data_IF_429047338047
#
_entry.id   IF_429047338047
#
_cell.length_a   1.000
_cell.length_b   1.000
_cell.length_c   1.000
_cell.angle_alpha   90.00
_cell.angle_beta   90.00
_cell.angle_gamma   90.00
#
_symmetry.space_group_name_H-M   'P 1'
#
loop_
_entity.id
_entity.type
_entity.pdbx_description
1 polymer ?
#
# COMPACT_ATOMS: atom_id res chain seq x y z
N UNK A 1 -31.25 11.15 14.88
CA UNK A 1 -30.46 12.24 13.26
C UNK A 1 -29.10 11.06 12.94
N UNK A 2 -29.53 10.02 12.04
CA UNK A 2 -28.88 8.69 11.63
C UNK A 2 -28.07 9.14 10.23
N UNK A 3 -26.82 9.34 10.50
CA UNK A 3 -25.96 9.49 9.13
C UNK A 3 -25.71 8.73 8.65
N UNK A 4 -26.57 8.60 6.79
CA UNK A 4 -26.66 7.32 6.38
C UNK A 4 -24.90 7.54 5.52
N UNK A 5 -24.30 6.25 5.82
CA UNK A 5 -23.16 6.28 5.18
C UNK A 5 -24.13 5.78 3.47
N UNK A 6 -22.75 6.50 2.77
CA UNK A 6 -23.44 6.36 1.12
C UNK A 6 -23.42 4.52 0.98
N UNK A 7 -24.34 3.74 0.20
CA UNK A 7 -24.27 2.25 -0.01
C UNK A 7 -23.31 1.71 -0.88
N UNK A 8 -22.35 2.67 -1.29
CA UNK A 8 -21.59 1.97 -2.62
C UNK A 8 -20.41 1.40 -2.20
N UNK A 9 -20.04 0.97 -0.57
CA UNK A 9 -18.51 1.05 -0.26
C UNK A 9 -18.41 -0.53 -0.10
N UNK A 10 -19.56 -1.55 -0.19
CA UNK A 10 -19.81 -2.87 -0.10
C UNK A 10 -19.06 -4.17 -0.89
N UNK A 11 -18.11 -3.37 -2.25
CA UNK A 11 -18.07 -4.20 -3.16
C UNK A 11 -16.40 -4.10 -3.38
N UNK A 12 -15.97 -3.77 -2.34
CA UNK A 12 -14.39 -3.83 -2.40
C UNK A 12 -13.56 -4.59 -1.14
N UNK A 13 -14.46 -5.54 -0.44
CA UNK A 13 -14.01 -6.82 0.84
C UNK A 13 -14.90 -7.89 0.72
N UNK A 14 -14.94 -8.43 -0.22
CA UNK A 14 -15.54 -10.00 -0.47
C UNK A 14 -15.81 -9.62 1.03
N UNK A 15 -17.05 -10.74 1.71
CA UNK A 15 -17.02 -11.04 3.34
C UNK A 15 -16.21 -12.47 3.17
N UNK A 16 -15.36 -11.84 4.47
CA UNK A 16 -14.51 -13.25 4.64
C UNK A 16 -15.63 -14.08 5.42
N UNK A 17 -15.54 -15.27 5.78
CA UNK A 17 -16.87 -16.37 6.24
C UNK A 17 -16.41 -15.77 7.53
N UNK A 18 -17.49 -15.58 8.66
CA UNK A 18 -17.89 -14.76 9.44
C UNK A 18 -17.77 -15.52 10.87
N UNK A 19 -16.48 -16.95 10.95
CA UNK A 19 -16.51 -17.59 11.85
C UNK A 19 -14.82 -17.68 12.40
N UNK A 20 -14.61 -16.34 11.93
CA UNK A 20 -13.22 -16.16 12.75
C UNK A 20 -13.05 -14.74 12.64
N UNK A 21 -12.28 -14.45 14.31
CA UNK A 21 -12.00 -13.28 14.30
C UNK A 21 -10.67 -12.82 13.28
N UNK A 22 -10.87 -12.39 12.14
CA UNK A 22 -9.94 -11.75 11.17
C UNK A 22 -9.39 -10.21 12.29
N UNK A 23 -7.64 -11.24 12.38
CA UNK A 23 -6.90 -10.25 12.79
C UNK A 23 -6.30 -9.27 11.58
N UNK A 24 -6.36 -7.48 11.49
CA UNK A 24 -5.61 -7.46 10.68
C UNK A 24 -4.51 -6.30 11.43
N UNK A 25 -3.42 -6.51 10.54
CA UNK A 25 -2.13 -5.82 10.54
C UNK A 25 -2.51 -4.71 9.93
N UNK A 26 -1.89 -3.34 10.34
CA UNK A 26 -1.95 -2.40 9.47
C UNK A 26 -0.74 -1.71 10.07
N UNK A 27 0.67 -1.52 9.12
CA UNK A 27 1.66 -0.33 9.60
C UNK A 27 2.00 0.41 7.73
N UNK A 28 2.86 1.44 8.49
CA UNK A 28 3.41 2.73 7.80
C UNK A 28 4.76 2.77 8.20
N UNK A 29 5.85 2.92 7.38
CA UNK A 29 7.08 3.50 7.62
C UNK A 29 7.24 4.85 7.76
N UNK A 30 7.74 5.40 8.85
CA UNK A 30 7.35 6.81 9.18
C UNK A 30 8.87 7.07 9.05
N UNK A 31 9.25 8.70 9.79
CA UNK A 31 10.69 10.03 9.85
C UNK A 31 11.34 8.77 10.31
N UNK A 32 12.99 8.18 10.15
CA UNK A 32 13.76 9.10 9.07
C UNK A 32 13.48 7.91 8.01
N UNK A 33 12.87 6.43 8.41
CA UNK A 33 12.95 5.52 7.32
C UNK A 33 12.27 6.34 6.00
N UNK A 34 11.48 7.10 6.26
CA UNK A 34 10.73 8.18 4.75
C UNK A 34 11.50 8.67 4.06
N UNK A 35 12.92 9.41 4.93
CA UNK A 35 13.24 10.09 4.02
C UNK A 35 14.75 9.85 2.96
N UNK A 36 13.97 9.07 1.93
CA UNK A 36 14.91 7.79 1.31
C UNK A 36 15.96 8.71 0.23
N UNK A 37 17.11 8.23 0.69
CA UNK A 37 18.57 8.83 -0.22
C UNK A 37 18.60 8.04 -1.20
N UNK A 38 19.84 7.98 -2.36
CA UNK A 38 20.04 7.38 -3.11
C UNK A 38 19.05 7.16 -4.69
N UNK A 39 19.04 6.81 -5.32
CA UNK A 39 18.29 7.16 -6.53
C UNK A 39 16.71 6.14 -6.87
N UNK A 40 16.28 6.71 -7.14
CA UNK A 40 14.64 6.59 -7.44
C UNK A 40 14.46 4.92 -8.04
N UNK A 41 15.64 4.14 -8.72
CA UNK A 41 15.61 3.41 -9.05
C UNK A 41 16.41 2.11 -8.87
N UNK A 42 17.29 2.80 -7.43
CA UNK A 42 18.25 1.82 -6.98
C UNK A 42 17.78 0.31 -6.53
N UNK A 43 18.48 -0.70 -6.90
CA UNK A 43 17.75 -1.98 -6.79
C UNK A 43 17.51 -2.84 -5.42
N UNK A 44 17.11 -3.12 -4.77
CA UNK A 44 16.88 -3.73 -3.36
C UNK A 44 18.92 -4.53 -3.07
N UNK A 45 18.77 -4.00 -2.24
CA UNK A 45 20.16 -3.90 -1.35
C UNK A 45 20.02 -4.11 -0.13
N UNK A 46 20.41 -4.98 0.25
CA UNK A 46 20.74 -5.43 2.16
C UNK A 46 21.64 -4.56 2.47
N UNK A 47 20.89 -3.86 3.65
CA UNK A 47 21.61 -3.11 4.74
C UNK A 47 20.28 -2.15 5.34
N UNK A 48 21.08 -1.36 6.21
CA UNK A 48 19.63 -0.50 6.89
C UNK A 48 20.39 1.13 7.14
N UNK A 49 20.63 1.37 5.52
CA UNK A 49 20.85 2.87 5.77
C UNK A 49 19.71 3.18 4.79
N UNK A 50 18.97 4.62 5.24
CA UNK A 50 17.79 5.61 4.51
C UNK A 50 17.93 5.32 3.11
N UNK A 51 18.33 4.43 2.30
CA UNK A 51 18.18 4.40 1.07
C UNK A 51 16.60 3.82 0.42
N UNK A 52 16.36 4.18 -0.86
CA UNK A 52 15.70 3.16 -1.88
C UNK A 52 16.06 1.81 -2.14
N UNK A 53 17.05 1.62 -2.39
CA UNK A 53 17.26 0.50 -2.25
C UNK A 53 17.51 -0.76 -0.85
N UNK A 54 17.52 -0.07 0.05
CA UNK A 54 17.72 -0.35 1.36
C UNK A 54 16.28 -0.49 1.60
N UNK A 55 15.29 0.39 1.57
CA UNK A 55 14.39 0.58 1.93
C UNK A 55 13.35 -0.81 0.80
N UNK A 56 13.26 -1.02 -0.33
CA UNK A 56 12.93 -2.23 -1.37
C UNK A 56 13.39 -3.64 -0.61
N UNK A 57 14.53 -3.40 -0.22
CA UNK A 57 14.80 -4.46 0.23
C UNK A 57 14.26 -5.08 1.26
N UNK A 58 13.80 -4.59 2.39
CA UNK A 58 13.43 -4.43 4.19
C UNK A 58 12.04 -5.25 3.80
N UNK A 59 11.25 -4.34 2.61
CA UNK A 59 9.87 -5.17 1.85
C UNK A 59 9.88 -6.21 1.51
N UNK A 60 10.85 -6.53 0.36
CA UNK A 60 11.01 -7.42 0.11
C UNK A 60 11.21 -9.02 1.26
N UNK A 61 12.01 -8.93 2.20
CA UNK A 61 12.47 -9.49 3.42
C UNK A 61 10.81 -9.70 4.10
N UNK A 62 10.25 -8.86 4.49
CA UNK A 62 9.10 -8.38 5.34
C UNK A 62 8.30 -9.68 4.48
N UNK A 63 8.31 -9.64 2.96
CA UNK A 63 6.92 -10.48 2.55
C UNK A 63 7.10 -12.45 3.11
N UNK A 64 8.23 -12.77 3.00
CA UNK A 64 8.90 -13.92 3.82
C UNK A 64 7.84 -14.34 5.06
N UNK A 65 7.84 -13.20 5.91
CA UNK A 65 6.69 -13.57 7.33
C UNK A 65 5.41 -13.49 6.91
N UNK A 66 5.04 -12.69 5.44
CA UNK A 66 3.29 -12.83 5.35
C UNK A 66 3.27 -14.01 4.65
N UNK A 67 3.67 -14.58 4.23
CA UNK A 67 3.61 -15.88 3.19
C UNK A 67 3.44 -16.80 4.46
N UNK A 68 3.80 -17.01 5.79
CA UNK A 68 3.35 -17.67 6.95
C UNK A 68 2.27 -17.39 7.56
N UNK A 69 1.58 -16.16 7.35
CA UNK A 69 0.62 -15.85 8.40
C UNK A 69 -1.05 -15.91 6.93
N UNK A 70 -1.35 -16.64 6.25
CA UNK A 70 -2.25 -16.38 5.04
C UNK A 70 -3.45 -16.39 5.68
N UNK A 71 -3.38 -16.31 7.23
CA UNK A 71 -4.73 -16.17 7.71
C UNK A 71 -4.95 -14.68 8.38
N UNK A 72 -3.84 -13.59 8.21
CA UNK A 72 -3.94 -12.39 8.60
C UNK A 72 -4.27 -11.58 7.32
N UNK A 73 -4.70 -10.33 7.04
CA UNK A 73 -4.86 -9.29 6.03
C UNK A 73 -3.51 -8.43 6.97
N UNK A 74 -2.33 -8.36 5.86
CA UNK A 74 -1.27 -7.58 5.95
C UNK A 74 -1.60 -5.97 5.29
N UNK A 75 -2.02 -5.00 5.90
CA UNK A 75 -1.98 -3.52 4.85
C UNK A 75 -0.70 -2.67 5.29
N UNK A 76 0.37 -2.87 3.95
CA UNK A 76 1.02 -1.39 4.05
C UNK A 76 0.31 -0.22 3.57
N UNK A 77 0.80 0.82 4.59
CA UNK A 77 0.10 2.22 4.68
C UNK A 77 1.27 2.74 3.79
N UNK A 78 1.40 3.33 2.76
CA UNK A 78 2.51 4.26 2.57
C UNK A 78 2.74 5.41 3.18
N UNK A 79 4.06 6.19 2.82
CA UNK A 79 4.55 6.91 3.87
C UNK A 79 3.80 8.10 3.50
N UNK A 80 3.27 9.06 4.12
CA UNK A 80 2.82 9.98 3.49
C UNK A 80 4.17 11.01 2.86
N UNK A 81 4.18 11.88 2.35
CA UNK A 81 5.15 12.87 1.75
C UNK A 81 5.55 14.00 3.19
N UNK A 82 6.80 14.22 2.18
CA UNK A 82 7.56 15.24 3.55
C UNK A 82 7.38 16.54 3.21
N UNK A 83 6.94 17.25 3.97
CA UNK A 83 6.95 19.06 3.84
C UNK A 83 8.49 19.42 3.27
N UNK A 84 9.53 18.44 3.58
CA UNK A 84 10.77 19.13 3.03
C UNK A 84 11.73 17.72 3.43
N UNK A 85 11.55 17.32 1.90
CA UNK A 85 12.45 15.68 1.77
C UNK A 85 13.65 16.45 1.05
N UNK A 86 14.12 15.90 1.84
CA UNK A 86 15.85 15.74 0.46
C UNK A 86 16.00 15.71 -0.40
N UNK A 87 15.36 14.39 -1.10
CA UNK A 87 15.11 14.25 -2.25
C UNK A 87 13.49 13.58 -2.59
N UNK A 88 12.88 14.59 -2.81
CA UNK A 88 10.69 14.44 -3.19
C UNK A 88 11.09 12.90 -4.09
N UNK A 89 11.67 13.21 -5.24
CA UNK A 89 11.51 11.73 -6.12
C UNK A 89 11.79 10.69 -6.26
N UNK A 90 12.30 10.64 -4.98
CA UNK A 90 12.84 9.06 -4.10
C UNK A 90 11.56 8.56 -3.41
N UNK A 91 10.92 9.18 -2.70
CA UNK A 91 10.02 8.86 -1.52
C UNK A 91 8.46 8.98 -2.86
N UNK A 92 8.69 9.83 -3.93
CA UNK A 92 7.71 9.45 -4.95
C UNK A 92 7.41 7.77 -5.37
N UNK A 93 8.46 7.29 -6.16
CA UNK A 93 8.87 6.38 -6.59
C UNK A 93 8.75 5.16 -6.27
N UNK A 94 9.28 5.15 -4.60
CA UNK A 94 9.14 4.41 -3.69
C UNK A 94 7.60 3.94 -3.37
N UNK A 95 7.11 4.81 -3.32
CA UNK A 95 5.46 4.59 -2.83
C UNK A 95 4.99 3.94 -4.47
N UNK A 96 5.50 4.80 -5.08
CA UNK A 96 4.83 4.36 -6.24
C UNK A 96 4.98 2.58 -6.68
N UNK A 97 6.16 2.35 -6.15
CA UNK A 97 6.74 0.60 -6.54
C UNK A 97 5.88 0.03 -5.57
N UNK A 98 5.79 0.45 -4.70
CA UNK A 98 4.79 -0.53 -3.20
C UNK A 98 3.04 -0.48 -3.67
N UNK A 99 3.24 0.28 -4.43
CA UNK A 99 1.72 0.33 -5.11
C UNK A 99 1.27 -0.51 -6.39
N UNK A 100 2.17 -0.27 -7.23
CA UNK A 100 2.00 -0.94 -8.69
C UNK A 100 2.75 -1.98 -8.65
N UNK A 101 4.17 -2.20 -8.19
CA UNK A 101 4.89 -3.63 -8.79
C UNK A 101 5.45 -4.77 -7.58
N UNK A 102 5.92 -3.94 -6.33
CA UNK A 102 6.28 -4.74 -5.20
C UNK A 102 5.71 -6.09 -5.27
N UNK A 103 4.77 -6.66 -5.15
CA UNK A 103 3.90 -7.84 -5.01
C UNK A 103 4.45 -8.28 -5.73
N UNK A 104 4.40 -7.58 -7.37
CA UNK A 104 4.21 -8.49 -8.83
C UNK A 104 5.51 -8.83 -8.97
N UNK A 105 6.67 -7.67 -8.42
CA UNK A 105 8.05 -8.03 -9.44
C UNK A 105 8.60 -9.34 -7.77
N UNK A 106 8.24 -9.67 -6.72
CA UNK A 106 8.64 -10.79 -5.72
C UNK A 106 7.83 -12.14 -6.49
N UNK A 107 6.89 -11.83 -6.85
CA UNK A 107 5.79 -13.17 -7.48
C UNK A 107 4.89 -13.82 -6.27
N UNK A 108 4.09 -12.91 -5.58
CA UNK A 108 4.11 -13.08 -4.38
C UNK A 108 2.84 -13.81 -4.59
N UNK A 109 2.78 -15.05 -3.80
CA UNK A 109 1.85 -16.17 -4.38
C UNK A 109 0.37 -16.16 -3.53
N UNK A 110 -0.14 -15.25 -2.38
CA UNK A 110 -1.22 -15.13 -1.37
C UNK A 110 -2.23 -13.67 -1.91
N UNK A 111 -3.28 -13.82 -1.42
CA UNK A 111 -4.29 -12.49 -1.41
C UNK A 111 -4.50 -11.99 -0.09
N UNK A 112 -3.02 -12.16 0.88
CA UNK A 112 -3.19 -11.61 2.28
C UNK A 112 -2.69 -10.37 2.62
N UNK A 113 -2.19 -9.77 1.20
CA UNK A 113 -1.43 -8.29 1.85
C UNK A 113 -1.75 -7.15 0.62
N UNK A 114 -2.02 -6.26 1.27
CA UNK A 114 -2.85 -4.87 0.48
C UNK A 114 -2.19 -3.62 0.94
N UNK A 115 -2.29 -2.53 -0.17
CA UNK A 115 -1.25 -1.07 -0.11
C UNK A 115 -2.31 -0.15 -0.24
N UNK A 116 -2.34 0.36 0.73
CA UNK A 116 -3.20 1.69 1.04
C UNK A 116 -1.78 2.67 0.39
N UNK A 117 -2.47 3.58 -0.42
CA UNK A 117 -2.15 4.73 -1.10
C UNK A 117 -2.24 5.98 -0.28
N UNK A 118 -1.60 6.55 0.93
CA UNK A 118 -1.49 7.49 1.66
C UNK A 118 -1.51 9.14 1.24
N UNK A 119 0.10 8.16 0.31
CA UNK A 119 0.91 9.26 -0.66
C UNK A 119 0.19 10.06 -1.65
N UNK A 120 -0.77 9.33 -2.11
CA UNK A 120 -1.30 10.05 -3.24
C UNK A 120 -2.62 10.42 -2.74
N UNK A 121 -3.15 10.70 -1.94
CA UNK A 121 -4.32 10.42 -0.52
C UNK A 121 -3.40 12.23 -0.40
N UNK A 122 -2.65 12.23 0.12
CA UNK A 122 -2.49 13.49 0.64
C UNK A 122 -1.84 14.43 -0.48
N UNK A 123 -1.28 14.00 -1.41
CA UNK A 123 -1.02 14.69 -2.80
C UNK A 123 -2.09 15.61 -3.85
N UNK A 124 -2.90 14.80 -3.60
CA UNK A 124 -4.13 14.45 -4.89
C UNK A 124 -4.63 16.16 -4.68
N UNK A 125 -4.62 16.54 -6.27
CA UNK A 125 -5.12 18.41 -6.68
C UNK A 125 -6.42 18.21 -5.76
N UNK A 126 -7.01 17.44 -5.40
CA UNK A 126 -8.24 18.05 -4.84
C UNK A 126 -8.28 17.55 -2.95
N UNK A 127 -7.10 17.05 -2.53
CA UNK A 127 -6.78 16.57 -1.65
C UNK A 127 -6.24 17.89 -0.60
N UNK A 128 -6.80 18.91 -0.23
CA UNK A 128 -6.95 20.07 0.37
C UNK A 128 -7.38 19.95 2.25
N UNK A 129 -7.27 20.58 2.69
CA UNK A 129 -7.72 21.64 4.44
C UNK A 129 -7.22 23.16 3.68
N UNK A 130 -8.38 24.08 3.15
CA UNK A 130 -7.98 24.93 2.63
C UNK A 130 -8.53 25.82 3.80
N UNK A 131 -7.90 27.15 4.35
CA UNK A 131 -8.78 27.98 5.34
C UNK A 131 -9.71 29.06 4.21
N UNK A 132 -11.29 28.76 4.07
CA UNK A 132 -11.89 29.79 3.76
C UNK A 132 -12.53 30.37 4.09
N UNK A 133 -12.24 32.32 4.76
CA UNK A 133 -13.64 33.31 5.66
C UNK A 133 -13.15 32.35 7.07
N UNK A 134 -12.32 31.96 7.43
CA UNK A 134 -11.70 31.59 8.86
C UNK A 134 -12.00 30.18 9.46
N UNK A 135 -12.80 29.73 8.41
CA UNK A 135 -13.53 28.02 7.90
C UNK A 135 -12.48 27.29 7.65
N UNK A 136 -12.17 26.00 7.96
CA UNK A 136 -11.77 24.93 7.57
C UNK A 136 -12.36 24.65 6.58
N UNK A 137 -12.44 24.32 5.52
CA UNK A 137 -13.11 23.30 4.50
C UNK A 137 -12.22 22.01 4.20
N UNK A 138 -13.11 21.12 3.93
CA UNK A 138 -12.27 19.71 3.61
C UNK A 138 -12.56 19.60 2.25
N UNK A 139 -11.53 19.01 1.80
CA UNK A 139 -12.04 19.16 0.22
C UNK A 139 -10.87 17.25 0.12
N UNK A 140 -11.66 16.15 -0.72
CA UNK A 140 -10.81 15.24 -0.60
C UNK A 140 -11.36 14.39 -1.63
N UNK A 141 -10.61 14.33 -2.55
CA UNK A 141 -10.12 13.88 -4.02
C UNK A 141 -10.74 12.08 -4.12
N UNK A 142 -11.64 11.99 -4.93
CA UNK A 142 -12.23 10.74 -5.35
C UNK A 142 -11.47 9.53 -5.77
N UNK A 143 -10.25 9.56 -5.38
CA UNK A 143 -9.72 8.42 -6.12
C UNK A 143 -10.12 6.97 -5.31
N UNK A 144 -9.82 6.47 -5.48
CA UNK A 144 -9.87 4.53 -5.21
C UNK A 144 -8.27 4.65 -4.57
N UNK A 145 -8.31 4.43 -3.60
CA UNK A 145 -6.65 4.34 -2.37
C UNK A 145 -6.49 3.06 -2.29
N UNK A 146 -6.63 2.49 -2.87
CA UNK A 146 -7.02 0.62 -2.23
C UNK A 146 -6.28 -0.52 -3.40
N UNK A 147 -5.25 -0.86 -3.54
CA UNK A 147 -4.73 -1.66 -4.48
C UNK A 147 -4.39 -3.08 -4.03
N UNK A 148 -5.42 -3.95 -4.03
CA UNK A 148 -5.30 -5.81 -3.97
C UNK A 148 -4.82 -6.29 -5.17
N UNK A 149 -3.48 -6.41 -5.03
CA UNK A 149 -3.23 -7.95 -6.14
C UNK A 149 -4.10 -9.09 -5.48
N UNK A 150 -4.84 -9.32 -6.49
CA UNK A 150 -5.54 -11.17 -6.62
C UNK A 150 -4.40 -11.75 -7.06
N UNK A 151 -3.16 -12.98 -6.03
CA UNK A 151 -2.86 -13.78 -7.15
C UNK A 151 -3.45 -14.42 -8.55
N UNK A 152 -3.42 -14.39 -9.34
CA UNK A 152 -4.13 -15.00 -10.19
C UNK A 152 -2.89 -16.61 -10.71
N UNK A 153 -4.03 -17.61 -10.03
CA UNK A 153 -4.49 -19.20 -10.17
C UNK A 153 -3.78 -19.49 -11.42
N UNK A 154 -2.68 -19.38 -11.44
CA UNK A 154 -1.97 -20.31 -13.06
C UNK A 154 -3.13 -21.66 -13.37
N UNK A 155 -4.31 -21.23 -13.83
CA UNK A 155 -5.38 -22.65 -14.18
C UNK A 155 -4.38 -23.93 -14.74
N UNK A 156 -3.46 -24.51 -14.14
CA UNK A 156 -3.07 -25.73 -14.48
C UNK A 156 -4.22 -26.73 -15.49
N UNK A 157 -4.27 -26.37 -16.42
CA UNK A 157 -4.99 -27.46 -17.85
C UNK A 157 -4.56 -28.99 -17.14
N UNK A 158 -5.54 -29.32 -16.72
CA UNK A 158 -5.94 -30.89 -16.36
C UNK A 158 -5.68 -31.55 -17.88
N UNK A 159 -5.32 -32.40 -17.82
CA UNK A 159 -5.08 -33.04 -19.30
C UNK A 159 -6.49 -33.53 -19.18
N UNK A 160 -6.97 -33.72 -20.35
CA UNK A 160 -8.05 -34.14 -21.32
C UNK A 160 -7.61 -35.34 -22.02
N UNK A 161 -7.20 -36.39 -21.73
CA UNK A 161 -6.96 -37.92 -22.24
C UNK A 161 -8.09 -38.00 -23.74
N UNK A 162 -7.38 -38.34 -24.32
CA UNK A 162 -7.95 -38.74 -25.51
C UNK A 162 -6.74 -39.71 -26.58
#
# INVERSE_FOLDING_TARGET
MAFLLPRDIRHVIRPFPLSYTVFNVLFKSCFPNSDLYGRPDDAPTPGYDFTVGNARWVYNEILQYFATRPDKLFVVITAPPLSAPAIPENARAFNQWLVHDWLRENAYPYDNVAVFDFFNVLTGPDAHHRVVDGAIEHAAGLRVNWVRHAARRAESRRGVGG
#
